data_IF_252748586155
#
_entry.id   IF_252748586155
#
_cell.length_a   1.000
_cell.length_b   1.000
_cell.length_c   1.000
_cell.angle_alpha   90.00
_cell.angle_beta   90.00
_cell.angle_gamma   90.00
#
_symmetry.space_group_name_H-M   'P 1'
#
loop_
_entity.id
_entity.type
_entity.pdbx_description
1 polymer ?
#
# COMPACT_ATOMS: atom_id res chain seq x y z
N UNK A 1 20.55 18.17 3.70
CA UNK A 1 21.39 16.67 3.56
C UNK A 1 22.30 16.75 2.38
N UNK A 2 22.37 17.71 1.49
CA UNK A 2 23.47 18.19 0.45
C UNK A 2 24.85 17.88 0.77
N UNK A 3 25.30 18.16 2.09
CA UNK A 3 26.73 18.04 3.03
C UNK A 3 27.00 16.48 3.12
N UNK A 4 26.07 15.18 3.13
CA UNK A 4 25.74 14.00 3.48
C UNK A 4 26.30 13.22 2.20
N UNK A 5 26.25 13.55 0.76
CA UNK A 5 26.67 12.58 -0.43
C UNK A 5 28.20 11.98 -0.16
N UNK A 6 28.99 12.49 0.63
CA UNK A 6 30.74 11.91 0.87
C UNK A 6 30.40 11.52 2.03
N UNK A 7 30.03 11.20 3.16
CA UNK A 7 29.81 10.77 4.40
C UNK A 7 30.18 9.20 4.15
N UNK A 8 31.22 8.44 4.71
CA UNK A 8 31.31 6.92 4.38
C UNK A 8 30.47 6.53 5.96
N UNK A 9 29.49 5.70 5.79
CA UNK A 9 28.41 5.56 6.59
C UNK A 9 29.58 4.64 7.69
N UNK A 10 29.94 4.65 8.91
CA UNK A 10 30.54 4.25 9.94
C UNK A 10 29.98 2.26 9.52
N UNK A 11 30.86 1.38 9.22
CA UNK A 11 30.32 -0.05 9.79
C UNK A 11 29.69 -0.46 11.37
N UNK A 12 29.46 0.67 11.86
CA UNK A 12 29.00 0.07 13.30
C UNK A 12 27.40 1.37 13.19
N UNK A 13 27.37 1.51 12.25
CA UNK A 13 25.74 2.30 12.23
C UNK A 13 24.64 1.33 11.51
N UNK A 14 22.96 1.31 12.05
CA UNK A 14 22.66 0.13 11.86
C UNK A 14 21.41 1.68 11.45
N UNK A 15 20.87 1.07 9.93
CA UNK A 15 19.89 1.97 9.63
C UNK A 15 18.59 0.80 10.18
N UNK A 16 17.65 1.87 10.73
CA UNK A 16 16.30 1.00 11.10
C UNK A 16 15.44 2.08 10.01
N UNK A 17 14.59 1.71 9.02
CA UNK A 17 13.73 1.98 8.58
C UNK A 17 11.99 1.92 9.44
N UNK A 18 11.29 3.09 9.65
CA UNK A 18 10.49 3.44 10.52
C UNK A 18 9.22 3.33 9.23
N UNK A 19 8.43 2.66 8.91
CA UNK A 19 6.60 2.77 8.69
C UNK A 19 5.66 2.96 8.93
N UNK A 20 4.97 3.43 8.10
CA UNK A 20 3.47 3.88 8.76
C UNK A 20 3.44 2.58 10.36
N UNK A 21 2.19 2.79 10.72
CA UNK A 21 1.78 1.46 11.51
C UNK A 21 1.46 0.80 11.15
N UNK A 22 1.20 -0.85 10.98
CA UNK A 22 0.27 -1.63 10.49
C UNK A 22 -0.83 -1.79 11.49
N UNK A 23 -1.77 -2.46 10.99
CA UNK A 23 -3.20 -2.83 11.56
C UNK A 23 -3.27 -3.19 13.30
N UNK A 24 -1.92 -4.10 13.46
CA UNK A 24 -1.98 -4.42 14.92
C UNK A 24 -1.40 -3.30 15.58
N UNK A 25 -0.63 -2.56 15.16
CA UNK A 25 -0.07 -1.18 15.95
C UNK A 25 -1.32 -0.46 15.69
N UNK A 26 -2.05 -0.08 14.99
CA UNK A 26 -3.13 0.87 14.36
C UNK A 26 -3.91 0.62 15.48
N UNK A 27 -4.62 -0.50 15.80
CA UNK A 27 -5.54 -1.54 16.81
C UNK A 27 -4.69 -1.11 18.43
N UNK A 28 -3.63 -1.37 18.55
CA UNK A 28 -3.07 -1.25 20.18
C UNK A 28 -3.06 0.37 20.39
N UNK A 29 -2.63 1.11 19.42
CA UNK A 29 -2.97 2.59 19.61
C UNK A 29 -4.45 2.92 20.09
N UNK A 30 -5.68 2.08 19.61
CA UNK A 30 -6.69 2.67 19.45
C UNK A 30 -7.82 1.83 20.64
N UNK A 31 -6.23 0.72 21.58
CA UNK A 31 -6.87 0.63 22.80
C UNK A 31 -7.66 -1.06 22.83
N UNK A 32 -7.44 -1.56 21.64
CA UNK A 32 -8.33 -2.90 21.05
C UNK A 32 -7.20 -4.16 21.06
N UNK A 33 -6.18 -4.21 22.05
CA UNK A 33 -4.79 -5.09 22.32
C UNK A 33 -5.95 -6.34 22.44
N UNK A 34 -6.86 -6.54 23.14
CA UNK A 34 -7.88 -8.02 23.52
C UNK A 34 -8.60 -8.30 21.97
N UNK A 35 -9.00 -7.79 21.50
CA UNK A 35 -9.38 -7.97 20.22
C UNK A 35 -7.62 -9.01 19.27
N UNK A 36 -6.99 -7.80 19.43
CA UNK A 36 -5.63 -8.50 18.35
C UNK A 36 -5.24 -9.90 19.09
N UNK A 37 -5.00 -10.18 20.11
CA UNK A 37 -5.00 -11.19 20.89
C UNK A 37 -5.75 -12.14 20.93
N UNK A 38 -7.13 -11.90 20.44
CA UNK A 38 -8.19 -12.58 19.89
C UNK A 38 -8.24 -13.43 18.40
N UNK A 39 -7.59 -12.61 17.50
CA UNK A 39 -7.55 -12.70 16.43
C UNK A 39 -6.11 -13.20 16.09
N UNK A 40 -5.39 -13.19 16.83
CA UNK A 40 -4.05 -14.45 17.05
C UNK A 40 -4.39 -15.71 17.44
N UNK A 41 -5.03 -15.80 17.88
CA UNK A 41 -5.59 -17.10 19.18
C UNK A 41 -6.81 -18.00 18.14
N UNK A 42 -7.25 -17.53 17.66
CA UNK A 42 -8.23 -17.91 16.31
C UNK A 42 -7.52 -18.01 15.14
N UNK A 43 -6.41 -17.37 14.76
CA UNK A 43 -5.70 -17.93 13.41
C UNK A 43 -4.54 -19.40 13.84
N UNK A 44 -3.87 -19.03 14.81
CA UNK A 44 -3.33 -20.02 15.76
C UNK A 44 -3.90 -21.37 15.77
N UNK A 45 -5.23 -21.66 16.75
CA UNK A 45 -6.21 -22.73 16.33
C UNK A 45 -7.19 -22.91 14.63
N UNK A 46 -6.74 -22.61 14.12
CA UNK A 46 -7.75 -22.40 12.94
C UNK A 46 -8.90 -22.77 13.13
N UNK A 47 -9.69 -21.63 13.94
CA UNK A 47 -10.83 -21.36 14.35
C UNK A 47 -11.67 -20.11 13.70
N UNK A 48 -13.21 -20.03 13.35
CA UNK A 48 -13.66 -18.90 13.00
C UNK A 48 -13.22 -17.89 13.87
N UNK A 49 -13.44 -16.70 13.63
CA UNK A 49 -13.52 -16.11 14.48
C UNK A 49 -15.79 -15.69 14.67
N UNK A 50 -15.76 -15.86 15.86
CA UNK A 50 -17.38 -15.12 16.74
C UNK A 50 -17.56 -14.19 15.55
N UNK A 51 -18.77 -13.75 15.26
CA UNK A 51 -19.45 -13.24 14.45
C UNK A 51 -19.59 -11.49 14.77
N UNK A 52 -19.49 -11.44 16.11
CA UNK A 52 -19.83 -9.89 16.85
C UNK A 52 -18.46 -9.46 16.62
N UNK A 53 -17.21 -10.48 16.95
CA UNK A 53 -15.44 -10.29 17.11
C UNK A 53 -15.30 -9.88 15.89
N UNK A 54 -15.84 -10.60 14.80
CA UNK A 54 -15.20 -10.18 13.10
C UNK A 54 -16.01 -8.73 12.54
N UNK A 55 -17.02 -8.79 12.92
CA UNK A 55 -17.68 -7.39 12.30
C UNK A 55 -17.04 -6.36 13.34
N UNK A 56 -16.44 -6.61 14.72
CA UNK A 56 -15.67 -5.63 15.21
C UNK A 56 -14.28 -5.09 14.14
N UNK A 57 -13.91 -5.91 14.34
CA UNK A 57 -12.52 -6.12 13.67
C UNK A 57 -12.55 -5.44 12.16
N UNK A 58 -13.58 -6.28 11.02
CA UNK A 58 -13.68 -5.44 9.57
C UNK A 58 -14.09 -4.12 10.79
N UNK A 59 -14.68 -3.66 11.28
CA UNK A 59 -14.91 -2.10 11.38
C UNK A 59 -13.89 -1.18 11.95
N UNK A 60 -12.94 -1.90 12.80
CA UNK A 60 -11.25 -1.21 12.84
C UNK A 60 -10.54 -1.35 11.70
N UNK A 61 -10.83 -2.55 10.89
CA UNK A 61 -9.55 -2.24 9.57
C UNK A 61 -9.95 -1.47 8.52
N UNK A 62 -11.72 -1.11 8.38
CA UNK A 62 -12.07 -0.21 7.72
C UNK A 62 -11.39 1.45 8.31
N UNK A 63 -11.89 1.39 9.55
CA UNK A 63 -11.03 2.72 9.83
C UNK A 63 -9.56 2.86 9.65
N UNK A 64 -9.10 1.57 9.84
CA UNK A 64 -7.35 1.88 9.58
C UNK A 64 -7.17 2.14 8.23
N UNK A 65 -7.93 1.44 6.94
CA UNK A 65 -7.61 1.76 5.89
C UNK A 65 -7.69 3.42 5.75
N UNK A 66 -9.27 4.03 6.42
CA UNK A 66 -9.27 5.54 5.88
C UNK A 66 -8.44 6.47 6.63
N UNK A 67 -8.49 6.45 7.72
CA UNK A 67 -7.02 6.96 8.31
C UNK A 67 -5.53 6.80 8.39
N UNK A 68 -5.26 5.44 7.92
CA UNK A 68 -4.01 5.41 7.67
C UNK A 68 -2.86 5.00 9.13
N UNK A 69 -2.07 4.85 8.85
CA UNK A 69 -0.65 4.17 9.80
C UNK A 69 0.38 5.40 9.84
N UNK A 70 0.03 6.70 9.50
CA UNK A 70 0.82 7.99 9.79
C UNK A 70 0.29 8.38 11.28
N UNK A 71 1.66 8.77 12.07
CA UNK A 71 1.11 8.70 13.44
C UNK A 71 0.69 9.67 14.10
N UNK A 72 0.72 11.06 13.01
CA UNK A 72 -0.15 12.36 13.66
C UNK A 72 -1.98 12.27 13.19
N UNK A 73 -1.90 11.63 11.88
CA UNK A 73 -3.25 11.03 11.92
C UNK A 73 -4.45 9.93 12.31
N UNK A 74 -3.43 9.48 13.13
CA UNK A 74 -3.80 8.34 14.18
C UNK A 74 -3.76 9.19 15.36
N UNK A 75 -3.16 10.32 16.01
CA UNK A 75 -3.03 10.99 17.13
C UNK A 75 -4.09 11.68 16.95
N UNK A 76 -4.34 12.22 15.88
CA UNK A 76 -5.22 13.34 15.59
C UNK A 76 -6.86 12.57 15.66
N UNK A 77 -7.07 11.37 15.25
CA UNK A 77 -7.90 10.68 15.32
C UNK A 77 -8.76 10.19 16.51
N UNK A 78 -7.48 9.87 17.53
CA UNK A 78 -7.89 9.17 18.58
C UNK A 78 -8.13 10.60 19.46
N UNK A 79 -7.74 11.79 19.67
CA UNK A 79 -8.07 12.86 20.36
C UNK A 79 -9.09 13.51 20.54
N UNK A 80 -9.35 13.58 19.07
CA UNK A 80 -10.50 14.30 18.39
C UNK A 80 -12.28 13.44 18.66
N UNK A 81 -11.93 12.06 19.56
CA UNK A 81 -12.71 10.79 19.70
C UNK A 81 -13.13 10.15 18.10
N UNK A 82 -12.75 9.78 17.01
CA UNK A 82 -13.11 9.38 16.33
C UNK A 82 -13.51 9.88 15.42
N UNK A 83 -12.98 11.51 14.88
CA UNK A 83 -13.27 12.41 13.88
C UNK A 83 -12.76 12.30 12.67
N UNK A 84 -12.91 11.98 11.66
CA UNK A 84 -12.24 12.04 10.58
C UNK A 84 -11.59 13.08 10.00
N UNK A 85 -12.33 13.93 10.11
CA UNK A 85 -12.18 15.20 9.31
C UNK A 85 -10.32 15.83 10.38
N UNK A 86 -10.57 15.44 11.35
CA UNK A 86 -8.77 15.71 12.02
C UNK A 86 -7.92 15.46 11.08
N UNK A 87 -8.36 13.76 11.18
CA UNK A 87 -7.04 12.71 10.78
C UNK A 87 -7.22 13.39 9.08
N UNK A 88 -7.97 13.85 8.36
CA UNK A 88 -8.13 14.15 6.98
C UNK A 88 -6.95 15.33 7.37
N UNK A 89 -7.15 16.62 8.17
CA UNK A 89 -5.91 17.55 8.27
C UNK A 89 -4.48 17.24 8.11
N UNK A 90 -4.33 16.38 9.11
CA UNK A 90 -2.77 16.14 9.10
C UNK A 90 -2.37 15.29 8.13
N UNK A 91 -3.42 14.64 7.18
CA UNK A 91 -2.87 13.95 5.72
C UNK A 91 -3.16 14.58 4.93
N UNK A 92 -3.51 15.78 4.36
CA UNK A 92 -3.22 16.72 3.61
C UNK A 92 -2.08 17.60 4.13
N UNK A 93 -1.54 17.76 5.32
CA UNK A 93 -0.63 18.38 5.31
C UNK A 93 0.81 17.71 5.10
N UNK A 94 0.97 16.30 5.27
CA UNK A 94 1.69 15.30 4.83
C UNK A 94 1.66 15.24 3.17
N UNK A 95 0.31 15.29 2.07
CA UNK A 95 0.88 15.51 1.24
C UNK A 95 1.17 16.26 0.61
N UNK A 96 0.80 17.82 1.05
CA UNK A 96 1.54 19.22 0.82
C UNK A 96 3.31 18.95 1.03
N UNK A 97 3.30 18.28 2.13
CA UNK A 97 5.09 18.26 2.06
C UNK A 97 5.56 17.35 1.57
N UNK A 98 4.91 16.31 1.15
CA UNK A 98 5.53 15.49 -0.11
C UNK A 98 5.57 15.92 -1.54
N UNK A 99 5.13 17.00 -1.67
CA UNK A 99 4.84 18.08 -2.60
C UNK A 99 5.94 18.56 -2.99
N UNK A 100 6.10 19.31 -1.92
CA UNK A 100 7.30 20.33 -1.39
C UNK A 100 8.59 19.74 -1.79
N UNK A 101 8.87 18.26 -1.25
CA UNK A 101 9.94 17.64 -1.26
C UNK A 101 10.31 17.09 -2.82
N UNK A 102 9.31 16.92 -3.46
CA UNK A 102 9.24 16.71 -4.37
C UNK A 102 9.47 17.66 -5.70
N UNK A 103 9.53 18.67 -5.36
CA UNK A 103 9.61 20.58 -6.33
C UNK A 103 10.96 20.24 -5.43
N UNK A 104 11.78 19.75 -4.44
CA UNK A 104 13.08 20.15 -4.19
C UNK A 104 14.00 19.09 -5.19
N UNK A 105 13.42 17.72 -6.46
CA UNK A 105 14.53 17.01 -6.74
C UNK A 105 14.35 18.15 -8.00
N UNK A 106 16.25 17.33 -8.55
CA UNK A 106 16.74 18.32 -10.22
C UNK A 106 15.18 18.01 -11.30
N UNK A 107 15.22 19.28 -11.74
CA UNK A 107 14.09 19.51 -12.80
C UNK A 107 13.91 18.76 -13.59
N UNK A 108 15.57 17.57 -14.02
CA UNK A 108 14.93 16.73 -15.50
C UNK A 108 14.43 15.73 -14.78
N UNK A 109 13.95 15.01 -13.75
CA UNK A 109 13.23 14.11 -13.07
C UNK A 109 11.64 14.44 -12.17
N UNK A 110 11.42 15.74 -11.66
CA UNK A 110 10.69 16.54 -10.87
C UNK A 110 9.40 15.91 -11.79
N UNK A 111 9.12 16.31 -13.04
CA UNK A 111 8.11 16.32 -13.81
C UNK A 111 7.34 14.95 -13.61
N UNK A 112 8.55 13.53 -14.02
CA UNK A 112 8.44 12.25 -14.42
C UNK A 112 7.80 11.87 -13.02
N UNK A 113 8.43 12.53 -11.62
CA UNK A 113 8.03 12.00 -10.26
C UNK A 113 6.48 12.47 -9.89
N UNK A 114 6.40 13.94 -10.31
CA UNK A 114 4.76 14.63 -9.91
C UNK A 114 3.92 13.53 -11.00
N UNK A 115 4.54 13.34 -12.38
CA UNK A 115 3.42 12.47 -12.96
C UNK A 115 2.50 11.29 -12.25
N UNK A 116 3.63 9.93 -12.15
CA UNK A 116 3.56 8.69 -11.63
C UNK A 116 2.85 9.23 -9.99
N UNK A 117 3.40 10.35 -8.96
CA UNK A 117 2.96 10.28 -7.77
C UNK A 117 1.18 10.84 -7.71
N UNK A 118 1.42 11.96 -9.01
CA UNK A 118 -0.32 12.30 -9.17
C UNK A 118 -1.16 11.32 -9.54
N UNK A 119 -1.03 10.04 -10.81
CA UNK A 119 -0.89 8.80 -10.50
C UNK A 119 -2.01 7.82 -10.32
N UNK A 120 -1.17 7.90 -9.14
CA UNK A 120 -0.88 6.32 -8.04
C UNK A 120 -2.54 6.48 -7.95
N UNK A 121 -3.55 7.00 -7.36
CA UNK A 121 -4.77 6.76 -7.31
C UNK A 121 -5.37 5.78 -8.61
N UNK A 122 -5.20 6.88 -9.32
CA UNK A 122 -5.54 6.13 -11.43
C UNK A 122 -5.22 5.18 -11.45
N UNK A 123 -3.68 4.46 -11.04
CA UNK A 123 -3.95 3.29 -11.70
C UNK A 123 -4.43 2.09 -10.70
N UNK A 124 -4.46 2.29 -9.32
CA UNK A 124 -4.82 1.28 -8.85
C UNK A 124 -6.65 1.25 -9.10
N UNK A 125 -7.06 2.55 -9.28
CA UNK A 125 -8.96 2.37 -9.16
C UNK A 125 -8.46 1.43 -10.73
N UNK A 126 -7.26 0.97 -11.81
CA UNK A 126 -7.78 0.20 -12.91
C UNK A 126 -7.68 -1.30 -11.99
N UNK A 127 -8.23 -2.11 -13.06
CA UNK A 127 -8.76 -3.66 -13.36
C UNK A 127 -7.46 -3.92 -13.02
N UNK A 128 -6.07 -4.30 -13.50
CA UNK A 128 -4.58 -4.19 -13.80
C UNK A 128 -3.81 -3.67 -12.73
N UNK A 129 -4.27 -2.78 -11.96
CA UNK A 129 -3.56 -2.08 -11.03
C UNK A 129 -2.20 -1.73 -11.63
N UNK A 130 -1.47 -1.77 -12.76
CA UNK A 130 -0.05 -1.31 -13.28
C UNK A 130 0.10 -0.10 -14.20
N UNK A 131 1.13 0.40 -13.41
CA UNK A 131 1.35 1.96 -14.30
C UNK A 131 1.75 1.33 -15.64
N UNK A 132 0.91 2.41 -16.63
CA UNK A 132 0.97 2.19 -18.19
C UNK A 132 1.47 4.02 -18.49
N UNK A 133 2.64 3.19 -18.53
CA UNK A 133 3.70 4.80 -18.94
C UNK A 133 3.27 5.44 -20.56
N UNK A 134 2.45 4.63 -20.91
CA UNK A 134 2.06 5.47 -21.91
C UNK A 134 0.81 6.76 -21.65
N UNK A 135 0.31 6.68 -20.41
CA UNK A 135 -0.64 7.52 -20.06
C UNK A 135 -0.10 8.47 -19.17
N UNK A 136 1.56 8.69 -18.91
CA UNK A 136 2.28 9.70 -18.52
C UNK A 136 2.58 10.47 -19.51
N UNK A 137 3.13 9.87 -20.21
CA UNK A 137 3.75 10.70 -21.53
C UNK A 137 3.90 9.66 -23.02
N UNK A 138 3.06 10.09 -23.85
CA UNK A 138 3.06 9.60 -25.14
C UNK A 138 4.94 9.16 -25.56
N UNK A 139 4.70 8.11 -26.12
CA UNK A 139 5.75 7.07 -26.52
C UNK A 139 7.22 6.89 -24.61
N UNK A 140 6.45 6.77 -24.08
CA UNK A 140 7.30 6.49 -23.00
C UNK A 140 7.57 5.11 -22.86
N UNK A 141 8.42 4.52 -22.06
CA UNK A 141 8.85 3.32 -21.51
C UNK A 141 9.55 3.28 -20.06
N UNK A 142 9.39 1.74 -19.50
CA UNK A 142 9.43 1.66 -18.08
C UNK A 142 10.81 2.52 -17.85
N UNK A 143 12.07 2.16 -18.54
CA UNK A 143 13.67 2.21 -18.40
C UNK A 143 13.58 3.96 -18.01
N UNK A 144 12.88 4.76 -19.09
CA UNK A 144 13.01 5.94 -18.34
C UNK A 144 12.24 6.59 -17.37
N UNK A 145 11.39 5.60 -16.58
CA UNK A 145 11.36 6.00 -14.76
C UNK A 145 11.43 5.11 -13.77
N UNK A 146 13.24 4.45 -14.26
CA UNK A 146 13.48 3.52 -13.14
C UNK A 146 13.95 4.45 -11.76
N UNK A 147 14.75 5.11 -11.99
CA UNK A 147 14.81 6.72 -11.18
C UNK A 147 14.03 7.06 -10.22
N UNK A 148 12.75 7.60 -11.31
CA UNK A 148 11.78 8.19 -10.55
C UNK A 148 10.91 7.07 -9.40
N UNK A 149 11.01 5.74 -9.93
CA UNK A 149 10.66 5.03 -8.69
C UNK A 149 11.42 4.85 -7.60
N UNK A 150 12.89 4.29 -7.97
CA UNK A 150 13.74 4.53 -6.92
C UNK A 150 13.57 5.67 -6.03
N UNK A 151 13.70 6.61 -6.40
CA UNK A 151 13.00 7.89 -5.44
C UNK A 151 12.02 8.08 -4.68
N UNK A 152 11.05 7.72 -4.87
CA UNK A 152 9.36 7.24 -4.44
C UNK A 152 9.54 6.31 -3.75
N UNK A 153 10.02 5.45 -3.84
CA UNK A 153 10.32 4.51 -2.68
C UNK A 153 11.06 4.68 -1.82
N UNK A 154 12.49 5.45 -2.12
CA UNK A 154 13.37 5.88 -1.09
C UNK A 154 13.14 6.93 -0.36
N UNK A 155 12.03 7.54 -0.57
CA UNK A 155 10.91 8.70 0.29
C UNK A 155 10.12 8.13 0.89
N UNK A 156 9.62 6.62 0.67
CA UNK A 156 9.15 6.04 1.55
C UNK A 156 7.61 6.75 1.44
N UNK A 157 7.41 7.23 0.14
CA UNK A 157 6.35 8.03 -0.48
C UNK A 157 5.38 6.74 -1.33
N UNK A 158 6.32 5.88 -2.13
CA UNK A 158 5.07 4.61 -2.60
C UNK A 158 5.95 3.09 -2.37
N UNK A 159 5.22 2.60 -2.54
CA UNK A 159 5.61 0.79 -2.32
C UNK A 159 6.18 0.23 -3.67
N UNK A 160 6.35 -0.12 -4.67
CA UNK A 160 6.87 -0.93 -5.69
C UNK A 160 6.92 -2.43 -5.82
N UNK A 161 5.70 -3.04 -6.80
CA UNK A 161 5.20 -4.24 -6.21
C UNK A 161 5.88 -4.51 -8.52
N UNK A 162 6.71 -6.04 -8.31
CA UNK A 162 7.61 -5.70 -9.26
C UNK A 162 6.16 -7.33 -10.05
N UNK A 163 6.29 -7.34 -11.65
CA UNK A 163 6.07 -8.31 -11.68
C UNK A 163 7.12 -10.11 -11.80
N UNK A 164 7.10 -10.96 -10.70
CA UNK A 164 7.64 -11.91 -11.07
C UNK A 164 7.33 -12.63 -11.97
N UNK A 165 8.00 -13.35 -12.98
CA UNK A 165 8.17 -14.60 -14.36
C UNK A 165 8.09 -15.52 -14.03
N UNK A 166 8.84 -16.09 -12.84
CA UNK A 166 8.95 -17.35 -12.62
C UNK A 166 9.26 -17.28 -10.82
N UNK A 167 8.09 -17.69 -10.23
CA UNK A 167 7.95 -18.25 -8.98
C UNK A 167 8.99 -18.85 -8.36
N UNK A 168 9.07 -19.97 -9.36
CA UNK A 168 9.51 -21.32 -8.37
C UNK A 168 10.94 -21.09 -8.48
N UNK A 169 11.67 -19.77 -8.99
CA UNK A 169 13.54 -19.34 -8.64
C UNK A 169 13.25 -18.50 -7.99
N UNK A 170 14.50 -17.80 -7.02
CA UNK A 170 13.83 -16.53 -5.90
C UNK A 170 13.55 -15.27 -6.75
N UNK A 171 12.79 -14.67 -6.30
CA UNK A 171 11.99 -13.75 -6.93
C UNK A 171 12.63 -12.96 -7.36
N UNK A 172 13.62 -12.11 -6.73
CA UNK A 172 14.13 -10.73 -7.25
C UNK A 172 15.11 -11.02 -8.05
N UNK A 173 15.70 -12.61 -8.83
CA UNK A 173 16.33 -13.02 -9.72
C UNK A 173 15.43 -13.11 -11.03
N UNK A 174 13.58 -13.10 -11.23
CA UNK A 174 13.20 -13.23 -12.21
C UNK A 174 12.07 -11.99 -12.04
N UNK A 175 12.50 -10.51 -11.64
CA UNK A 175 11.85 -9.50 -11.45
C UNK A 175 11.96 -8.68 -13.11
N UNK A 176 10.83 -8.35 -12.88
CA UNK A 176 10.36 -7.60 -14.88
C UNK A 176 9.85 -6.16 -14.20
N UNK A 177 10.75 -5.29 -14.20
CA UNK A 177 10.40 -3.77 -14.06
C UNK A 177 9.52 -2.98 -14.37
N UNK A 178 9.88 -3.16 -16.14
CA UNK A 178 9.02 -2.53 -16.53
C UNK A 178 7.22 -2.93 -16.75
N UNK A 179 6.97 -3.74 -15.64
CA UNK A 179 5.57 -3.86 -15.24
C UNK A 179 5.40 -4.05 -13.50
N UNK A 180 5.14 -2.87 -13.30
CA UNK A 180 5.41 -2.02 -11.96
C UNK A 180 3.79 -1.44 -11.47
N UNK A 181 3.27 -2.47 -10.20
CA UNK A 181 2.06 -2.07 -9.53
C UNK A 181 2.90 -0.90 -8.50
N UNK A 182 2.35 0.39 -8.22
CA UNK A 182 2.91 1.64 -7.46
C UNK A 182 1.53 1.94 -6.03
N UNK A 183 1.77 1.05 -5.32
CA UNK A 183 0.97 1.36 -4.37
C UNK A 183 1.65 2.98 -3.48
N UNK A 184 0.90 3.15 -2.44
CA UNK A 184 0.92 4.42 -1.96
C UNK A 184 1.80 3.63 -0.74
N UNK A 185 2.77 4.86 0.31
CA UNK A 185 3.54 4.27 0.90
C UNK A 185 2.36 4.09 2.48
N UNK A 186 1.21 4.87 2.59
CA UNK A 186 0.21 4.66 3.57
C UNK A 186 -1.13 4.91 2.72
N UNK A 187 -2.13 4.20 3.74
CA UNK A 187 -3.38 3.87 2.54
C UNK A 187 -4.44 4.74 3.16
N UNK A 188 -4.46 5.54 4.16
CA UNK A 188 -5.06 7.04 4.99
C UNK A 188 -4.89 7.80 3.62
N UNK A 189 -3.43 8.41 3.07
CA UNK A 189 -2.80 9.45 2.82
C UNK A 189 -3.43 9.06 0.98
N UNK A 190 -3.48 7.72 0.90
CA UNK A 190 -3.93 7.27 -0.32
C UNK A 190 -5.57 7.67 -0.90
N UNK A 191 -6.58 7.46 0.08
CA UNK A 191 -7.84 8.03 0.53
C UNK A 191 -7.50 9.59 0.32
N UNK A 192 -7.08 10.57 0.92
CA UNK A 192 -7.06 11.93 1.02
C UNK A 192 -6.31 12.38 -0.82
N UNK A 193 -5.78 11.35 -0.85
CA UNK A 193 -5.03 11.88 -2.72
C UNK A 193 -5.81 11.56 -3.58
N UNK A 194 -6.87 10.48 -3.53
CA UNK A 194 -7.75 10.16 -4.32
C UNK A 194 -9.44 10.89 -4.59
N UNK A 195 -9.69 11.39 -3.13
CA UNK A 195 -10.68 12.80 -3.40
C UNK A 195 -9.77 14.11 -3.29
N UNK A 196 -8.96 14.27 -4.06
CA UNK A 196 -8.01 15.87 -4.36
C UNK A 196 -7.64 16.01 -3.02
N UNK A 197 -6.14 16.08 -3.09
CA UNK A 197 -5.52 16.29 -1.61
C UNK A 197 -5.70 17.97 -1.03
N UNK A 198 -6.14 18.80 -2.02
CA UNK A 198 -6.97 20.47 -1.35
C UNK A 198 -8.06 20.60 -0.93
N UNK A 199 -8.66 19.33 -0.98
CA UNK A 199 -10.13 19.67 -0.81
C UNK A 199 -10.46 18.48 1.36
N UNK A 200 -10.38 19.61 1.64
CA UNK A 200 -11.07 19.11 2.86
C UNK A 200 -11.97 17.20 2.92
N UNK A 201 -12.02 16.40 3.64
CA UNK A 201 -13.30 15.72 3.88
C UNK A 201 -13.48 15.84 4.80
N UNK A 202 -14.92 15.97 4.84
CA UNK A 202 -15.32 15.80 6.08
C UNK A 202 -16.11 14.79 7.07
N UNK A 203 -16.09 14.75 8.07
CA UNK A 203 -16.14 13.12 8.74
C UNK A 203 -17.56 12.59 8.79
N UNK A 204 -18.79 13.10 7.66
CA UNK A 204 -19.96 12.24 7.25
C UNK A 204 -19.51 12.03 5.87
N UNK A 205 -18.61 12.40 5.32
CA UNK A 205 -17.83 11.72 4.36
C UNK A 205 -17.42 10.36 4.34
N UNK A 206 -16.61 10.05 5.50
CA UNK A 206 -15.96 8.79 6.08
C UNK A 206 -16.97 7.95 6.17
N UNK A 207 -17.90 8.78 7.35
CA UNK A 207 -19.03 8.08 7.73
C UNK A 207 -20.18 7.07 6.57
N UNK A 208 -20.24 7.92 5.60
CA UNK A 208 -20.74 7.43 4.55
C UNK A 208 -20.16 6.49 3.56
N UNK A 209 -18.80 6.50 3.47
CA UNK A 209 -17.91 5.43 3.40
C UNK A 209 -17.71 4.32 3.89
N UNK A 210 -18.19 4.40 5.53
CA UNK A 210 -17.86 3.10 6.17
C UNK A 210 -18.91 2.69 6.13
N UNK A 211 -20.44 3.05 5.97
CA UNK A 211 -21.80 2.42 5.98
C UNK A 211 -21.98 1.87 4.63
N UNK A 212 -20.76 1.85 3.53
CA UNK A 212 -21.03 1.71 2.16
C UNK A 212 -21.99 2.34 1.24
N UNK A 213 -22.46 3.58 2.01
CA UNK A 213 -23.52 4.43 1.11
C UNK A 213 -22.79 5.35 0.18
N UNK A 214 -21.52 5.70 -0.06
CA UNK A 214 -20.19 6.14 -1.03
C UNK A 214 -19.67 4.99 -1.27
N UNK A 215 -19.84 4.75 -2.46
CA UNK A 215 -19.06 3.63 -3.42
C UNK A 215 -17.49 4.27 -3.54
N UNK A 216 -16.34 3.78 -2.85
CA UNK A 216 -14.91 3.82 -3.31
C UNK A 216 -14.62 2.65 -3.71
N UNK A 217 -13.77 2.63 -4.55
CA UNK A 217 -12.99 1.00 -4.75
C UNK A 217 -12.30 0.62 -3.79
N UNK A 218 -13.16 -0.12 -3.09
CA UNK A 218 -12.92 -1.21 -1.82
C UNK A 218 -11.45 -1.92 -2.25
N UNK A 219 -11.28 -2.37 -3.55
CA UNK A 219 -10.21 -3.60 -3.66
C UNK A 219 -9.25 -2.49 -4.05
N UNK A 220 -8.81 -1.29 -3.92
CA UNK A 220 -7.59 -0.58 -4.51
C UNK A 220 -7.21 -0.35 -2.91
N UNK A 221 -8.12 0.03 -2.18
CA UNK A 221 -7.59 0.44 -0.44
C UNK A 221 -7.03 -0.91 0.53
N UNK A 222 -8.09 -2.40 0.08
CA UNK A 222 -7.56 -3.14 0.34
C UNK A 222 -6.03 -3.92 0.28
N UNK A 223 -5.88 -3.95 -1.47
CA UNK A 223 -4.37 -4.41 -1.58
C UNK A 223 -3.43 -3.08 -1.24
N UNK A 224 -3.55 -2.16 -1.43
CA UNK A 224 -2.66 -0.89 -0.81
C UNK A 224 -2.82 -1.44 0.75
N UNK A 225 -3.58 -1.35 1.53
CA UNK A 225 -3.96 -1.65 3.03
C UNK A 225 -2.52 -3.31 3.32
N UNK A 226 -3.06 -4.14 2.37
CA UNK A 226 -2.10 -5.35 2.29
C UNK A 226 -0.51 -5.10 2.21
N UNK A 227 -0.40 -4.14 0.95
CA UNK A 227 1.30 -3.64 0.66
C UNK A 227 2.00 -3.04 1.79
N UNK A 228 1.39 -2.48 2.14
CA UNK A 228 1.89 -1.82 3.39
C UNK A 228 2.21 -2.34 4.41
N UNK A 229 1.33 -3.19 5.07
CA UNK A 229 1.44 -4.59 6.08
C UNK A 229 2.64 -5.15 5.60
N UNK A 230 2.25 -5.74 4.36
CA UNK A 230 4.02 -6.69 4.13
C UNK A 230 4.97 -5.79 4.19
N UNK A 231 5.30 -4.13 3.12
CA UNK A 231 6.28 -3.84 3.30
C UNK A 231 6.92 -3.52 4.98
N UNK A 232 6.16 -3.20 5.97
CA UNK A 232 6.26 -2.78 6.84
C UNK A 232 6.82 -3.75 8.08
N UNK A 233 6.65 -5.26 7.56
CA UNK A 233 6.69 -6.46 7.79
C UNK A 233 8.04 -7.24 7.15
N UNK A 234 8.77 -6.03 6.52
CA UNK A 234 10.22 -6.36 6.00
C UNK A 234 9.85 -7.22 4.68
N UNK A 235 8.89 -7.30 4.12
CA UNK A 235 8.81 -8.06 2.51
C UNK A 235 8.73 -7.31 1.41
N UNK A 236 9.74 -7.50 0.47
CA UNK A 236 9.37 -7.28 -0.83
C UNK A 236 8.13 -7.86 -2.02
N UNK A 237 7.72 -6.80 -2.76
CA UNK A 237 6.57 -6.68 -3.44
C UNK A 237 6.86 -7.78 -4.43
N UNK A 238 6.16 -8.09 -4.46
CA UNK A 238 6.03 -9.44 -6.08
C UNK A 238 4.76 -9.43 -6.38
N UNK A 239 4.46 -9.55 -7.93
CA UNK A 239 3.12 -9.90 -8.00
C UNK A 239 3.35 -11.17 -9.48
N UNK A 240 1.92 -12.06 -9.34
CA UNK A 240 2.28 -13.58 -10.73
C UNK A 240 1.19 -12.51 -11.60
N UNK A 241 1.56 -12.85 -12.89
CA UNK A 241 0.22 -12.98 -14.07
C UNK A 241 0.72 -14.06 -15.35
N UNK A 242 -0.46 -15.15 -15.56
CA UNK A 242 -0.05 -16.40 -16.47
C UNK A 242 -0.60 -15.39 -17.75
N UNK A 243 0.28 -15.03 -18.96
CA UNK A 243 -0.62 -15.20 -20.10
C UNK A 243 -0.80 -16.66 -21.07
N UNK A 244 -1.76 -16.33 -21.03
CA UNK A 244 -2.32 -17.63 -22.04
C UNK A 244 -2.27 -17.29 -23.57
N UNK A 245 -1.63 -17.33 -24.18
CA UNK A 245 -1.42 -17.46 -25.28
C UNK A 245 -2.58 -18.16 -26.22
N UNK A 246 -3.46 -19.12 -26.15
CA UNK A 246 -4.20 -19.54 -26.82
C UNK A 246 -5.75 -18.64 -26.77
N UNK A 247 -6.03 -17.95 -25.75
CA UNK A 247 -6.71 -17.14 -25.26
C UNK A 247 -6.49 -15.37 -25.43
N UNK A 248 -5.31 -15.28 -26.03
CA UNK A 248 -4.18 -13.75 -26.08
C UNK A 248 -4.91 -12.84 -24.62
N UNK A 249 -4.80 -13.37 -23.90
CA UNK A 249 -5.51 -12.77 -22.21
C UNK A 249 -4.41 -13.09 -20.99
N UNK A 250 -4.54 -12.47 -20.06
CA UNK A 250 -4.04 -13.11 -18.62
C UNK A 250 -5.28 -13.98 -18.72
N UNK A 251 -4.91 -15.48 -17.71
CA UNK A 251 -6.23 -15.86 -17.37
C UNK A 251 -5.81 -16.44 -15.75
N UNK A 252 -5.04 -15.85 -15.23
CA UNK A 252 -4.65 -15.92 -14.17
C UNK A 252 -3.21 -14.67 -13.49
N UNK A 253 -4.13 -13.96 -12.11
CA UNK A 253 -3.48 -13.10 -11.46
C UNK A 253 -3.72 -13.51 -9.99
N UNK A 254 -1.89 -13.07 -9.80
CA UNK A 254 -2.06 -13.15 -8.45
C UNK A 254 -1.43 -11.90 -7.27
N UNK A 255 -2.10 -11.16 -6.81
CA UNK A 255 -1.90 -9.96 -6.06
C UNK A 255 -0.30 -9.67 -5.26
N UNK A 256 -0.07 -10.82 -4.69
CA UNK A 256 1.20 -10.58 -3.84
C UNK A 256 1.89 -11.85 -3.97
N UNK A 257 2.93 -11.96 -4.23
CA UNK A 257 3.93 -13.12 -3.95
C UNK A 257 5.00 -12.41 -2.73
N UNK A 258 4.90 -13.68 -1.75
CA UNK A 258 6.28 -12.97 -1.18
C UNK A 258 7.14 -14.56 -0.43
N UNK A 259 8.42 -13.88 -0.44
CA UNK A 259 9.62 -14.72 -0.14
C UNK A 259 9.18 -15.27 1.50
N UNK A 260 9.84 -16.70 2.10
CA UNK A 260 9.56 -17.15 3.32
C UNK A 260 10.94 -17.01 3.18
N UNK A 261 11.31 -16.65 4.22
CA UNK A 261 12.93 -17.37 4.59
C UNK A 261 13.34 -17.93 5.16
N UNK A 262 11.89 -19.02 6.22
CA UNK A 262 12.33 -19.62 7.38
C UNK A 262 12.49 -20.85 6.70
N UNK A 263 12.72 -22.12 7.45
CA UNK A 263 13.05 -23.38 6.88
C UNK A 263 12.04 -24.38 6.69
N UNK A 264 10.66 -24.07 6.32
CA UNK A 264 9.68 -24.66 5.22
C UNK A 264 9.60 -25.28 4.26
N UNK A 265 8.95 -25.94 3.93
CA UNK A 265 9.17 -26.71 2.84
C UNK A 265 8.85 -26.04 1.47
N UNK A 266 7.90 -24.51 1.86
CA UNK A 266 7.52 -23.81 0.74
C UNK A 266 8.40 -22.49 0.85
N UNK A 267 8.55 -21.78 -0.15
CA UNK A 267 9.75 -20.87 -0.04
C UNK A 267 9.31 -19.75 -0.61
N UNK A 268 7.32 -20.20 -1.41
CA UNK A 268 6.82 -18.78 -1.55
C UNK A 268 5.51 -18.56 -1.20
N UNK A 269 4.74 -17.49 -0.97
CA UNK A 269 3.23 -17.70 -0.45
C UNK A 269 2.78 -16.59 -1.50
N UNK A 270 1.78 -17.23 -2.04
CA UNK A 270 1.00 -16.52 -2.56
C UNK A 270 -0.22 -15.90 -2.14
N UNK A 271 -0.36 -14.76 -2.43
CA UNK A 271 -2.06 -14.14 -1.54
C UNK A 271 -2.57 -13.43 -2.30
N UNK A 272 -3.70 -13.52 -2.30
CA UNK A 272 -5.03 -12.93 -3.17
C UNK A 272 -5.43 -12.00 -2.28
N UNK A 273 -6.16 -11.06 -2.67
CA UNK A 273 -6.95 -9.88 -2.37
C UNK A 273 -7.97 -9.65 -2.61
N UNK A 274 -9.23 -10.13 -1.81
CA UNK A 274 -10.62 -10.10 -2.06
C UNK A 274 -11.49 -9.09 -0.79
N UNK A 275 -12.00 -7.81 -1.88
CA UNK A 275 -12.84 -6.95 -1.27
C UNK A 275 -14.63 -7.42 -1.32
N UNK A 276 -15.17 -8.55 -2.16
CA UNK A 276 -16.45 -8.73 -2.09
C UNK A 276 -17.14 -9.43 -1.20
N UNK A 277 -18.07 -9.12 -0.79
CA UNK A 277 -19.25 -11.10 -0.26
C UNK A 277 -19.21 -12.09 -0.84
N UNK A 278 -18.69 -12.21 -2.22
CA UNK A 278 -19.11 -13.00 -3.31
C UNK A 278 -17.98 -13.12 -3.94
N UNK A 279 -16.87 -14.12 -3.61
CA UNK A 279 -15.85 -14.76 -4.79
C UNK A 279 -16.15 -15.91 -4.47
N UNK A 280 -15.71 -16.06 -5.99
CA UNK A 280 -15.84 -17.76 -6.49
C UNK A 280 -14.83 -18.77 -5.74
N UNK A 281 -14.39 -19.45 -4.94
CA UNK A 281 -13.29 -19.83 -5.43
C UNK A 281 -13.04 -20.80 -6.54
N UNK A 282 -11.95 -20.31 -7.03
CA UNK A 282 -11.55 -21.23 -8.37
C UNK A 282 -10.73 -22.34 -7.63
N UNK A 283 -11.37 -23.27 -7.58
CA UNK A 283 -10.74 -24.96 -7.62
C UNK A 283 -10.33 -25.05 -8.57
#
# INVERSE_FOLDING_TARGET
RENVKSIVIPSEERHINMYPLDFEEFAIALEEELLVEYIKNCFEKREPLERSMHNQAMLLFHQYMLVGGMPMPVVAFIESKKDFTEADKEKRDILKLYREDIMKIDMRYRSKVLAIYDQIPGFLSQHEKRVVFKKLQDGSYADQYEETFFWLSDSMISNECFLCNDPNVGLSLNETRSYVKCYMGDTGLLVSHAFDENELLEDEVYKQILAGKLQINEGMLYENAIAQMLVSNGHKLYFYTHYNENKHRNDMEIDFIISNNSRLKYKMFPIEVKSGKQYKTTS
#
